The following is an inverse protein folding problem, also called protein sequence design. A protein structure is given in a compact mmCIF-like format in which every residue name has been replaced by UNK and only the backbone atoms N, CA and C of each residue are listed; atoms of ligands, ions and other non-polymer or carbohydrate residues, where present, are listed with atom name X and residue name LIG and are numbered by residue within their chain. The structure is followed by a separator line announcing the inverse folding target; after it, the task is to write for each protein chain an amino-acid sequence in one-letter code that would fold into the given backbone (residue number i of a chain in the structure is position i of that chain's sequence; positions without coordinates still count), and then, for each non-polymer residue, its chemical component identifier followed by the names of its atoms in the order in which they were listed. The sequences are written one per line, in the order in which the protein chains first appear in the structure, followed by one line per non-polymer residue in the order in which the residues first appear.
data_IF_130153307023
#
_entry.id   IF_130153307023
#
_cell.length_a   1.000
_cell.length_b   1.000
_cell.length_c   1.000
_cell.angle_alpha   90.00
_cell.angle_beta   90.00
_cell.angle_gamma   90.00
#
_symmetry.space_group_name_H-M   'P 1'
#
loop_
_entity.id
_entity.type
_entity.pdbx_description
1 polymer ?
#
# COMPACT_ATOMS: atom_id res chain seq x y z
N UNK A 1 -59.96 -30.04 -32.57
CA UNK A 1 -59.57 -28.21 -32.04
C UNK A 1 -57.94 -28.40 -32.00
N UNK A 2 -57.53 -27.58 -32.40
CA UNK A 2 -55.83 -26.98 -32.24
C UNK A 2 -54.84 -27.56 -31.85
N UNK A 3 -54.17 -28.15 -32.85
CA UNK A 3 -52.39 -28.65 -32.37
C UNK A 3 -51.23 -27.68 -31.99
N UNK A 4 -50.67 -27.18 -31.18
CA UNK A 4 -49.74 -26.29 -31.01
C UNK A 4 -48.55 -27.15 -30.93
N UNK A 5 -47.97 -26.84 -31.78
CA UNK A 5 -46.68 -27.46 -32.30
C UNK A 5 -45.48 -26.22 -32.15
N UNK A 6 -44.93 -25.61 -31.57
CA UNK A 6 -43.54 -25.10 -31.24
C UNK A 6 -42.58 -25.34 -32.29
N UNK A 7 -42.63 -24.53 -32.91
CA UNK A 7 -41.48 -24.64 -34.36
C UNK A 7 -40.66 -24.41 -33.56
N UNK A 8 -39.47 -24.71 -33.91
CA UNK A 8 -38.06 -24.90 -34.02
C UNK A 8 -37.29 -23.63 -34.61
N UNK A 9 -37.08 -22.73 -34.57
CA UNK A 9 -36.44 -21.87 -35.87
C UNK A 9 -35.35 -22.07 -36.27
N UNK A 10 -34.71 -22.99 -36.98
CA UNK A 10 -33.26 -22.92 -37.71
C UNK A 10 -32.14 -21.76 -38.42
N UNK A 11 -31.89 -20.99 -37.97
CA UNK A 11 -30.85 -20.36 -38.40
C UNK A 11 -29.83 -20.65 -39.25
N UNK A 12 -29.90 -19.92 -40.52
CA UNK A 12 -28.93 -20.44 -41.47
C UNK A 12 -27.30 -20.68 -41.45
N UNK A 13 -26.30 -21.79 -41.31
CA UNK A 13 -24.96 -21.69 -41.18
C UNK A 13 -24.49 -20.42 -42.26
N UNK A 14 -23.48 -20.01 -41.41
CA UNK A 14 -22.73 -18.85 -41.76
C UNK A 14 -21.02 -19.26 -41.82
N UNK A 15 -20.64 -19.72 -42.23
CA UNK A 15 -18.95 -20.33 -42.45
C UNK A 15 -18.01 -19.42 -41.02
N UNK A 16 -17.81 -20.10 -40.53
CA UNK A 16 -16.46 -20.06 -39.43
C UNK A 16 -15.18 -19.51 -40.31
N UNK A 17 -14.61 -18.15 -40.15
CA UNK A 17 -13.36 -18.06 -40.68
C UNK A 17 -12.22 -18.53 -39.91
N UNK A 18 -11.33 -19.43 -40.16
CA UNK A 18 -9.99 -19.19 -39.51
C UNK A 18 -9.80 -18.64 -39.51
N UNK A 19 -9.36 -17.99 -38.23
CA UNK A 19 -8.04 -16.78 -38.19
C UNK A 19 -6.89 -18.16 -37.67
N UNK A 20 -5.68 -17.62 -38.30
CA UNK A 20 -4.04 -18.32 -38.14
C UNK A 20 -4.05 -17.51 -36.83
N UNK A 21 -2.71 -18.29 -36.34
CA UNK A 21 -2.10 -17.85 -35.18
C UNK A 21 -1.58 -16.39 -35.25
N UNK A 22 -1.25 -15.29 -34.36
CA UNK A 22 -1.10 -14.51 -34.46
C UNK A 22 0.17 -14.86 -33.68
N UNK A 23 1.64 -14.82 -33.79
CA UNK A 23 3.03 -14.70 -33.71
C UNK A 23 2.77 -13.48 -32.68
N UNK A 24 3.00 -13.20 -31.62
CA UNK A 24 3.70 -11.98 -30.61
C UNK A 24 4.71 -12.36 -30.20
N UNK A 25 5.30 -11.75 -31.38
CA UNK A 25 7.05 -11.58 -31.48
C UNK A 25 7.48 -10.93 -29.51
N UNK A 26 8.50 -11.72 -28.90
CA UNK A 26 9.32 -11.14 -28.29
C UNK A 26 9.44 -9.36 -28.21
N UNK A 27 9.43 -9.02 -27.11
CA UNK A 27 9.83 -7.56 -26.67
C UNK A 27 9.99 -7.33 -25.11
N UNK A 28 11.38 -7.72 -24.97
CA UNK A 28 12.56 -6.36 -25.02
C UNK A 28 11.65 -5.87 -23.59
N UNK A 29 12.97 -5.18 -22.44
CA UNK A 29 12.51 -4.15 -21.68
C UNK A 29 12.66 -3.00 -22.29
N UNK A 30 11.71 -2.30 -21.67
CA UNK A 30 10.82 -0.70 -22.15
C UNK A 30 12.03 0.20 -22.47
N UNK A 31 11.78 0.52 -23.66
CA UNK A 31 12.33 2.02 -23.81
C UNK A 31 12.30 3.47 -23.09
N UNK A 32 13.01 4.03 -23.14
CA UNK A 32 13.17 5.07 -22.42
C UNK A 32 11.92 6.02 -22.51
N UNK A 33 10.95 6.26 -23.97
CA UNK A 33 9.77 6.71 -23.59
C UNK A 33 8.45 5.96 -22.77
N UNK A 34 8.89 4.96 -22.64
CA UNK A 34 7.54 4.31 -21.73
C UNK A 34 7.58 4.37 -20.18
N UNK A 35 9.38 4.25 -19.66
CA UNK A 35 9.22 4.93 -18.58
C UNK A 35 9.28 6.29 -18.51
N UNK A 36 8.31 7.35 -19.19
CA UNK A 36 8.12 8.87 -18.84
C UNK A 36 6.51 8.03 -18.98
N UNK A 37 5.72 7.66 -19.45
CA UNK A 37 4.57 7.37 -19.51
C UNK A 37 4.38 6.69 -17.82
N UNK A 38 5.07 5.92 -17.32
CA UNK A 38 5.17 5.63 -15.65
C UNK A 38 4.74 6.72 -14.61
N UNK A 39 5.37 8.12 -14.96
CA UNK A 39 5.53 9.35 -14.14
C UNK A 39 3.86 9.31 -14.28
N UNK A 40 3.85 9.58 -15.18
CA UNK A 40 2.28 10.30 -15.86
C UNK A 40 1.30 9.73 -14.95
N UNK A 41 1.17 8.34 -14.17
CA UNK A 41 0.12 7.60 -13.45
C UNK A 41 0.12 7.40 -12.16
N UNK A 42 0.62 8.56 -11.44
CA UNK A 42 0.53 8.78 -9.75
C UNK A 42 -0.81 8.60 -9.35
N UNK A 43 -1.28 7.93 -8.72
CA UNK A 43 -2.64 7.99 -7.88
C UNK A 43 -3.00 9.81 -7.32
N UNK A 44 -4.21 9.88 -7.83
CA UNK A 44 -4.30 12.11 -7.04
C UNK A 44 -3.82 12.39 -5.38
N UNK A 45 -3.57 11.47 -4.73
CA UNK A 45 -3.15 11.66 -3.53
C UNK A 45 -2.05 11.66 -3.21
N UNK A 46 -0.60 10.99 -4.21
CA UNK A 46 0.71 11.22 -4.81
C UNK A 46 1.25 12.38 -4.25
N UNK A 47 0.64 13.61 -4.74
CA UNK A 47 0.88 14.97 -4.85
C UNK A 47 1.17 15.48 -3.34
N UNK A 48 -0.53 14.91 -3.15
CA UNK A 48 -0.58 15.47 -0.91
C UNK A 48 0.68 14.68 -0.38
N UNK A 49 1.16 13.30 -0.79
CA UNK A 49 2.13 13.16 0.02
C UNK A 49 3.66 14.15 -0.63
N UNK A 50 3.89 13.50 -1.99
CA UNK A 50 4.98 14.14 -2.27
C UNK A 50 5.20 15.94 -1.76
N UNK A 51 4.56 16.53 -1.38
CA UNK A 51 4.44 18.19 -1.39
C UNK A 51 5.30 19.16 -2.52
N UNK A 52 4.85 20.04 -2.10
CA UNK A 52 5.64 20.86 -3.08
C UNK A 52 6.77 21.48 -2.88
N UNK A 53 7.38 21.22 -2.25
CA UNK A 53 8.91 21.27 -2.05
C UNK A 53 9.76 21.15 -2.99
N UNK A 54 10.78 22.17 -3.62
CA UNK A 54 11.73 21.89 -4.35
C UNK A 54 12.72 21.01 -4.30
N UNK A 55 12.66 21.18 -2.62
CA UNK A 55 13.89 20.18 -2.43
C UNK A 55 13.77 18.60 -2.36
N UNK A 56 12.20 18.18 -2.16
CA UNK A 56 11.88 16.65 -2.53
C UNK A 56 11.97 16.05 -3.62
N UNK A 57 13.41 15.13 -3.05
CA UNK A 57 13.74 13.89 -4.23
C UNK A 57 13.08 12.82 -4.35
N UNK A 58 12.51 12.84 -5.75
CA UNK A 58 11.32 11.66 -6.22
C UNK A 58 12.07 10.21 -7.13
N UNK A 59 12.34 9.39 -6.67
CA UNK A 59 13.26 8.17 -7.40
C UNK A 59 11.99 7.29 -7.66
N UNK A 60 12.03 7.08 -9.06
CA UNK A 60 11.20 5.39 -9.68
C UNK A 60 12.44 4.99 -9.89
N UNK A 61 11.92 3.84 -9.39
CA UNK A 61 12.59 2.22 -9.79
C UNK A 61 11.84 1.48 -10.23
N UNK A 62 11.70 0.88 -11.42
CA UNK A 62 11.06 -0.09 -12.12
C UNK A 62 11.07 -1.33 -11.35
N UNK A 63 10.39 -2.54 -11.19
CA UNK A 63 9.80 -3.42 -10.96
C UNK A 63 9.62 -4.75 -11.69
N UNK A 64 10.03 -5.77 -12.03
CA UNK A 64 9.40 -6.53 -13.14
C UNK A 64 7.78 -6.36 -12.92
N UNK A 65 7.50 -7.06 -14.51
CA UNK A 65 5.86 -7.37 -14.36
C UNK A 65 4.88 -5.93 -14.19
N UNK A 66 5.92 -4.60 -14.37
CA UNK A 66 5.09 -3.63 -14.84
C UNK A 66 4.91 -2.83 -13.67
N UNK A 67 5.67 -3.02 -12.47
CA UNK A 67 5.80 -2.68 -11.38
C UNK A 67 6.48 -1.13 -11.36
N UNK A 68 6.04 -0.20 -10.06
CA UNK A 68 6.86 0.64 -10.09
C UNK A 68 7.30 0.82 -8.42
N UNK A 69 8.38 1.39 -8.25
CA UNK A 69 8.65 1.66 -6.97
C UNK A 69 9.28 3.01 -6.86
N UNK A 70 7.84 3.84 -6.36
CA UNK A 70 8.77 5.41 -5.88
C UNK A 70 8.72 5.71 -4.91
N UNK A 71 10.09 6.05 -4.52
CA UNK A 71 10.40 6.49 -3.39
C UNK A 71 10.79 8.37 -2.92
N UNK A 72 9.87 8.66 -2.35
CA UNK A 72 10.03 10.22 -1.90
C UNK A 72 10.45 10.48 -0.76
N UNK A 73 11.69 11.38 -0.59
CA UNK A 73 12.72 11.84 -0.35
C UNK A 73 12.86 12.79 0.07
N UNK A 74 12.60 13.78 1.34
CA UNK A 74 12.36 15.07 1.64
C UNK A 74 13.16 15.29 2.58
N UNK A 75 14.21 16.69 2.55
CA UNK A 75 15.44 17.08 3.45
C UNK A 75 15.10 17.06 4.73
N UNK A 76 15.81 16.96 5.71
CA UNK A 76 15.70 17.17 7.14
C UNK A 76 15.32 15.84 7.50
N UNK A 77 14.25 15.05 7.00
CA UNK A 77 14.18 14.16 7.75
C UNK A 77 15.03 12.89 7.50
N UNK A 78 16.26 13.03 7.08
CA UNK A 78 17.43 12.23 7.19
C UNK A 78 18.68 13.18 7.61
N UNK A 79 19.23 12.64 8.54
CA UNK A 79 20.43 13.20 9.59
C UNK A 79 21.32 13.61 8.56
N UNK A 80 21.45 14.72 8.36
CA UNK A 80 23.25 15.27 7.70
C UNK A 80 22.44 15.51 6.20
N UNK A 81 22.67 16.18 5.67
CA UNK A 81 22.70 16.59 4.36
C UNK A 81 23.70 16.24 3.31
N UNK A 82 24.67 15.77 3.94
CA UNK A 82 25.91 15.40 3.00
C UNK A 82 26.22 13.43 3.55
N UNK A 83 25.00 13.06 4.38
CA UNK A 83 25.28 11.86 4.45
C UNK A 83 24.08 10.88 3.65
N UNK A 84 24.13 10.25 2.53
CA UNK A 84 22.30 9.96 1.97
C UNK A 84 22.41 8.86 3.51
N UNK A 85 20.95 8.36 3.13
CA UNK A 85 19.84 7.51 4.43
C UNK A 85 21.26 6.61 4.61
N UNK A 86 20.80 6.64 6.08
CA UNK A 86 21.86 6.00 6.80
C UNK A 86 21.84 4.57 7.26
N UNK A 87 20.87 4.34 6.58
CA UNK A 87 20.18 2.84 7.09
C UNK A 87 19.71 2.14 6.62
N UNK A 88 19.06 1.17 5.71
CA UNK A 88 18.11 0.92 5.38
C UNK A 88 16.99 0.21 6.48
N UNK A 89 15.66 0.37 6.07
CA UNK A 89 14.48 0.57 7.09
C UNK A 89 14.25 -1.25 6.56
N UNK A 90 14.09 -1.38 5.71
CA UNK A 90 13.47 -2.46 4.66
C UNK A 90 14.36 -3.21 3.64
N UNK A 91 15.10 -4.60 3.94
CA UNK A 91 15.66 -5.20 3.04
C UNK A 91 15.00 -6.41 2.54
N UNK A 92 14.88 -6.55 0.69
CA UNK A 92 14.06 -7.89 0.95
C UNK A 92 15.29 -8.24 -0.53
N UNK A 93 15.51 -9.18 -0.31
CA UNK A 93 16.60 -10.11 -1.07
C UNK A 93 15.93 -11.15 -1.84
N UNK A 94 16.01 -11.34 -3.09
CA UNK A 94 15.45 -12.88 -3.90
C UNK A 94 14.32 -13.15 -3.10
N UNK A 95 13.12 -12.41 -2.89
CA UNK A 95 11.75 -13.39 -1.95
C UNK A 95 11.26 -13.83 -3.30
N UNK A 96 10.93 -14.79 -2.92
CA UNK A 96 9.80 -15.69 -3.38
C UNK A 96 8.70 -16.17 -2.75
N UNK A 97 7.45 -15.92 -2.95
CA UNK A 97 6.30 -16.36 -2.90
C UNK A 97 5.14 -16.97 -2.69
N UNK A 98 4.98 -18.50 -2.45
CA UNK A 98 3.99 -19.01 -2.99
C UNK A 98 2.42 -18.50 -2.38
N UNK A 99 1.67 -18.99 -3.39
CA UNK A 99 -0.04 -19.14 -2.72
C UNK A 99 -0.36 -20.61 -3.22
N UNK A 100 -0.58 -21.73 -2.26
CA UNK A 100 -1.01 -23.03 -2.57
C UNK A 100 0.01 -23.44 -3.94
N UNK A 101 0.02 -23.91 -4.45
CA UNK A 101 0.96 -24.20 -6.09
C UNK A 101 1.26 -23.02 -6.92
N UNK A 102 0.82 -21.76 -6.97
CA UNK A 102 0.86 -20.15 -7.88
C UNK A 102 2.11 -19.80 -6.75
N UNK A 103 3.33 -19.58 -8.09
CA UNK A 103 4.36 -18.41 -7.64
C UNK A 103 3.62 -16.84 -7.83
N UNK A 104 3.66 -16.19 -6.88
CA UNK A 104 3.37 -14.79 -6.51
C UNK A 104 3.63 -13.72 -6.98
N UNK A 105 4.67 -14.01 -6.30
CA UNK A 105 5.95 -12.92 -5.86
C UNK A 105 6.89 -13.85 -6.33
N UNK A 106 8.51 -12.46 -6.86
CA UNK A 106 9.18 -13.11 -7.79
C UNK A 106 9.60 -13.28 -8.97
N UNK A 107 8.22 -13.16 -9.53
CA UNK A 107 8.00 -13.35 -11.55
C UNK A 107 9.13 -12.46 -11.69
N UNK A 108 10.15 -12.27 -12.79
CA UNK A 108 10.26 -11.91 -13.98
C UNK A 108 9.14 -11.24 -15.22
N UNK A 109 9.43 -10.70 -16.27
CA UNK A 109 8.64 -10.25 -17.26
C UNK A 109 8.23 -11.68 -17.83
N UNK A 110 8.60 -12.30 -17.74
CA UNK A 110 8.92 -13.58 -19.31
C UNK A 110 7.64 -14.26 -17.64
N UNK A 111 8.01 -14.71 -16.25
CA UNK A 111 6.97 -15.22 -15.56
C UNK A 111 7.98 -16.17 -14.91
N UNK A 112 9.32 -16.29 -14.92
CA UNK A 112 10.65 -16.89 -14.41
C UNK A 112 11.13 -16.49 -13.16
N UNK A 113 10.94 -17.39 -12.15
CA UNK A 113 11.46 -17.42 -10.46
C UNK A 113 12.74 -16.60 -10.39
N UNK A 114 12.85 -15.26 -10.46
CA UNK A 114 13.78 -14.75 -10.29
C UNK A 114 14.16 -13.95 -8.96
N UNK A 115 13.13 -14.31 -8.41
CA UNK A 115 13.25 -13.60 -6.77
C UNK A 115 12.89 -11.43 -7.17
N UNK A 116 12.02 -11.38 -5.86
CA UNK A 116 12.12 -9.40 -5.98
C UNK A 116 13.10 -9.37 -4.94
N UNK A 117 13.99 -8.22 -5.38
CA UNK A 117 14.61 -7.51 -4.41
C UNK A 117 13.78 -5.89 -4.50
N UNK A 118 14.15 -5.46 -3.13
CA UNK A 118 13.86 -3.89 -2.70
C UNK A 118 14.38 -3.42 -1.70
N UNK A 119 14.89 -2.56 -1.65
CA UNK A 119 15.12 -1.59 -0.46
C UNK A 119 14.71 -0.42 -0.22
N UNK A 120 14.23 -0.32 0.88
CA UNK A 120 13.60 1.37 1.87
C UNK A 120 14.45 1.54 2.63
N UNK A 121 14.84 2.81 2.84
CA UNK A 121 15.59 3.75 3.57
C UNK A 121 14.89 4.62 4.69
N UNK A 122 15.60 4.67 6.10
CA UNK A 122 15.33 4.97 7.13
C UNK A 122 14.82 7.15 6.22
N UNK A 123 13.57 7.30 6.37
CA UNK A 123 12.94 8.81 6.06
C UNK A 123 12.17 9.01 4.67
N UNK A 124 12.41 8.19 4.28
CA UNK A 124 11.70 7.42 2.75
C UNK A 124 10.17 7.44 3.16
N UNK A 125 9.18 7.43 1.93
CA UNK A 125 7.62 7.38 2.03
C UNK A 125 7.94 6.91 0.60
N UNK A 126 7.33 5.57 0.52
CA UNK A 126 7.42 4.46 -0.87
C UNK A 126 6.09 4.20 -0.88
N UNK A 127 5.66 4.13 -2.19
CA UNK A 127 4.64 3.89 -3.71
C UNK A 127 5.12 2.68 -4.07
N UNK A 128 4.53 1.73 -3.83
CA UNK A 128 4.44 0.95 -4.69
C UNK A 128 3.14 0.51 -5.52
N UNK A 129 3.37 1.37 -6.64
CA UNK A 129 2.31 0.77 -8.00
C UNK A 129 2.15 -0.34 -8.52
N UNK A 130 1.52 -1.54 -8.53
CA UNK A 130 1.52 -2.59 -9.39
C UNK A 130 0.08 -2.95 -9.66
N UNK A 131 0.17 -3.55 -10.83
CA UNK A 131 -1.00 -3.85 -11.70
C UNK A 131 -2.21 -4.80 -10.74
N UNK A 132 -3.48 -4.80 -11.27
CA UNK A 132 -3.92 -5.90 -10.60
C UNK A 132 -3.50 -7.53 -10.69
N UNK A 133 -3.90 -7.96 -9.79
CA UNK A 133 -3.15 -9.21 -9.66
C UNK A 133 -2.03 -9.50 -9.60
N UNK A 134 -1.03 -8.76 -9.44
CA UNK A 134 0.31 -8.68 -8.81
C UNK A 134 0.47 -9.49 -8.11
N UNK A 135 0.17 -9.10 -6.92
CA UNK A 135 0.31 -9.95 -5.63
C UNK A 135 0.21 -8.64 -4.33
N UNK A 136 0.22 -7.86 -4.53
CA UNK A 136 0.01 -7.02 -3.02
C UNK A 136 0.09 -7.27 -1.85
N UNK A 137 -1.50 -7.41 -1.64
CA UNK A 137 -2.07 -8.20 -0.73
C UNK A 137 -1.60 -9.42 -0.13
N UNK A 138 -0.63 -10.28 -0.78
CA UNK A 138 0.30 -11.64 -1.07
C UNK A 138 1.63 -11.08 -0.51
N UNK A 139 2.42 -9.73 -0.63
CA UNK A 139 3.69 -9.49 -0.73
C UNK A 139 3.32 -9.00 1.02
N UNK A 140 2.06 -8.24 0.88
CA UNK A 140 1.96 -7.35 2.26
C UNK A 140 1.78 -8.37 3.55
N UNK A 141 0.80 -9.72 3.24
CA UNK A 141 0.48 -10.85 4.18
C UNK A 141 2.40 -11.52 4.26
N UNK A 142 2.86 -11.38 3.62
CA UNK A 142 4.16 -12.43 3.54
C UNK A 142 4.97 -11.55 4.64
N UNK A 143 5.11 -10.20 4.11
CA UNK A 143 5.80 -8.61 5.24
C UNK A 143 5.49 -8.88 6.47
N UNK A 144 3.95 -9.40 7.04
CA UNK A 144 3.48 -9.26 8.25
C UNK A 144 3.87 -10.34 8.62
N UNK A 145 4.24 -11.99 7.50
CA UNK A 145 4.38 -13.15 8.47
C UNK A 145 3.05 -14.10 8.47
N UNK A 146 2.16 -12.93 7.48
CA UNK A 146 1.11 -14.29 7.63
C UNK A 146 0.86 -15.43 6.59
N UNK A 147 2.23 -15.32 5.64
CA UNK A 147 1.87 -16.19 5.23
C UNK A 147 3.68 -16.66 4.81
N UNK A 148 4.08 -17.85 4.79
CA UNK A 148 5.23 -18.00 4.39
C UNK A 148 6.38 -17.48 2.87
N UNK A 149 7.49 -17.65 3.05
CA UNK A 149 8.45 -16.70 2.15
C UNK A 149 8.96 -18.28 1.63
N UNK A 150 8.88 -18.67 0.21
CA UNK A 150 9.36 -19.74 0.08
C UNK A 150 11.31 -19.79 -0.29
N UNK A 151 11.74 -18.71 -0.63
CA UNK A 151 13.39 -18.45 -1.02
C UNK A 151 13.24 -16.75 -0.70
N UNK A 152 14.22 -16.56 -0.58
CA UNK A 152 15.22 -15.12 -0.11
C UNK A 152 15.05 -14.38 1.46
N UNK A 153 15.18 -13.27 1.97
CA UNK A 153 15.66 -12.60 2.88
C UNK A 153 14.40 -11.18 3.07
N UNK A 154 13.71 -11.67 4.25
CA UNK A 154 12.97 -9.91 4.58
C UNK A 154 14.15 -9.36 5.97
N UNK A 155 14.48 -8.19 5.59
CA UNK A 155 15.35 -7.82 7.27
C UNK A 155 14.39 -6.20 7.53
N UNK A 156 13.97 -6.30 8.60
CA UNK A 156 13.62 -4.76 9.12
C UNK A 156 14.64 -4.05 10.09
N UNK A 157 14.96 -3.04 10.37
CA UNK A 157 16.49 -2.67 10.90
C UNK A 157 17.17 -3.60 10.62
N UNK A 158 17.42 -4.00 9.51
CA UNK A 158 18.83 -4.94 9.70
C UNK A 158 18.66 -6.29 10.42
N UNK A 159 17.92 -6.91 11.18
CA UNK A 159 17.33 -7.57 11.77
C UNK A 159 16.49 -8.80 10.68
N UNK A 160 16.64 -9.89 10.98
CA UNK A 160 16.03 -10.79 9.51
C UNK A 160 14.65 -11.30 10.35
N UNK A 161 13.66 -10.94 9.76
CA UNK A 161 12.69 -11.59 9.78
C UNK A 161 12.22 -13.19 9.51
N UNK A 162 12.64 -13.94 8.72
CA UNK A 162 12.35 -14.84 8.53
C UNK A 162 11.19 -15.66 8.65
N UNK A 163 11.12 -16.60 10.48
CA UNK A 163 10.50 -17.34 10.30
C UNK A 163 9.85 -16.65 11.76
N UNK A 164 9.88 -15.18 12.06
CA UNK A 164 9.30 -14.68 13.05
C UNK A 164 7.71 -14.89 12.99
N UNK A 165 7.21 -14.95 13.97
CA UNK A 165 5.52 -14.79 14.09
C UNK A 165 4.95 -13.35 14.01
N UNK A 166 3.78 -12.81 13.54
CA UNK A 166 3.44 -11.88 13.49
C UNK A 166 2.98 -10.82 14.53
N UNK A 167 3.22 -11.37 15.26
CA UNK A 167 3.25 -10.41 17.21
C UNK A 167 4.54 -10.14 16.86
N UNK A 168 5.54 -10.80 16.98
CA UNK A 168 6.40 -10.63 17.13
C UNK A 168 7.56 -9.47 15.91
N UNK A 169 7.00 -9.35 14.54
CA UNK A 169 7.58 -8.52 13.63
C UNK A 169 6.46 -6.74 14.20
N UNK A 170 5.76 -7.09 14.80
CA UNK A 170 5.01 -5.84 15.59
C UNK A 170 5.12 -5.33 16.35
N UNK A 171 5.50 -6.12 17.03
CA UNK A 171 6.36 -5.22 18.41
C UNK A 171 8.24 -5.06 17.78
N UNK A 172 8.44 -5.46 16.75
CA UNK A 172 9.95 -5.29 16.26
C UNK A 172 9.52 -3.68 15.23
N UNK A 173 7.79 -2.87 15.35
CA UNK A 173 8.58 -2.20 14.43
C UNK A 173 7.46 -2.18 13.45
N UNK A 174 6.92 -3.09 12.88
CA UNK A 174 6.07 -3.06 11.49
C UNK A 174 4.51 -2.68 11.95
N UNK A 175 3.96 -2.05 11.34
CA UNK A 175 2.50 -1.90 11.14
C UNK A 175 1.78 -2.27 9.96
N UNK A 176 1.01 -3.28 9.81
CA UNK A 176 0.41 -3.45 8.69
C UNK A 176 -1.41 -2.87 9.01
N UNK A 177 -1.96 -1.97 7.56
CA UNK A 177 -2.89 -1.72 7.45
C UNK A 177 -3.93 -2.22 5.89
N UNK A 178 -3.67 -3.22 5.85
CA UNK A 178 -4.63 -4.25 4.73
C UNK A 178 -5.44 -2.94 4.40
N UNK A 179 -6.32 -3.40 3.21
CA UNK A 179 -7.46 -2.31 2.04
C UNK A 179 -8.71 -2.80 2.74
N UNK A 180 -9.31 -4.48 3.48
CA UNK A 180 -10.82 -4.35 3.93
C UNK A 180 -10.86 -4.94 4.95
N UNK A 181 -10.33 -5.13 6.07
CA UNK A 181 -10.15 -6.25 6.54
C UNK A 181 -10.74 -4.93 8.60
N UNK A 182 -11.57 -4.91 8.66
CA UNK A 182 -11.64 -4.99 10.16
C UNK A 182 -13.25 -5.56 10.76
N UNK A 183 -12.49 -7.03 11.69
CA UNK A 183 -13.36 -8.03 11.90
C UNK A 183 -14.38 -8.17 12.91
N UNK A 184 -14.66 -7.08 13.51
CA UNK A 184 -15.60 -6.37 14.91
C UNK A 184 -16.55 -5.99 14.63
N UNK A 185 -17.48 -6.28 13.39
CA UNK A 185 -18.88 -5.34 13.42
C UNK A 185 -19.52 -4.83 14.53
N UNK A 186 -19.23 -5.22 15.71
CA UNK A 186 -19.92 -4.72 16.69
C UNK A 186 -19.24 -3.93 17.78
N UNK A 187 -18.10 -3.52 17.40
CA UNK A 187 -17.11 -2.53 18.40
C UNK A 187 -17.48 -0.92 17.73
N UNK A 188 -17.40 -0.39 19.02
CA UNK A 188 -17.48 0.88 18.48
C UNK A 188 -16.06 1.24 17.68
N UNK A 189 -16.11 2.57 17.49
CA UNK A 189 -14.50 3.07 17.06
C UNK A 189 -13.71 3.46 18.10
N UNK A 190 -14.42 3.98 18.68
CA UNK A 190 -13.60 3.56 20.04
C UNK A 190 -12.64 2.76 20.50
N UNK A 191 -14.02 1.76 20.93
CA UNK A 191 -13.24 0.22 20.89
C UNK A 191 -12.30 0.02 20.65
N UNK A 192 -12.51 -0.18 18.32
CA UNK A 192 -11.35 -0.87 18.02
C UNK A 192 -10.10 0.23 18.05
N UNK A 193 -9.93 1.21 18.34
CA UNK A 193 -8.95 1.97 18.39
C UNK A 193 -8.16 1.96 19.87
N UNK A 194 -8.84 0.97 20.91
CA UNK A 194 -8.47 0.45 22.05
C UNK A 194 -7.92 -0.72 22.20
N UNK A 195 -8.43 -1.44 20.55
CA UNK A 195 -7.86 -2.66 20.42
C UNK A 195 -6.55 -2.64 19.65
N UNK A 196 -6.37 -1.54 18.69
CA UNK A 196 -5.03 -1.63 17.96
C UNK A 196 -3.62 -0.79 18.83
N UNK A 197 -3.42 -1.37 19.69
CA UNK A 197 -2.62 -0.79 20.92
C UNK A 197 -2.41 0.90 20.99
N UNK A 198 -3.41 1.67 20.34
CA UNK A 198 -3.48 2.95 20.36
C UNK A 198 -3.91 3.41 21.72
N UNK A 199 -4.26 2.64 23.21
CA UNK A 199 -4.40 3.04 23.96
C UNK A 199 -2.82 3.41 24.80
N UNK A 200 -2.48 4.70 24.63
CA UNK A 200 -1.30 5.23 25.19
C UNK A 200 -0.28 6.03 24.48
N UNK A 201 -0.48 5.75 22.64
CA UNK A 201 0.12 6.76 21.67
C UNK A 201 -0.45 8.07 21.40
N UNK A 202 -0.53 9.09 21.27
CA UNK A 202 -1.02 9.96 20.97
C UNK A 202 -2.02 9.71 19.84
N UNK A 203 -3.20 9.46 19.57
CA UNK A 203 -3.90 8.43 18.70
C UNK A 203 -4.32 9.85 17.56
N UNK A 204 -4.02 10.18 16.56
CA UNK A 204 -4.72 11.15 15.69
C UNK A 204 -6.13 10.62 15.56
N UNK A 205 -6.76 10.53 16.56
CA UNK A 205 -8.04 11.15 16.34
C UNK A 205 -8.54 11.99 15.88
N UNK A 206 -7.97 13.20 15.78
CA UNK A 206 -8.12 14.46 15.60
C UNK A 206 -8.56 14.42 13.69
N UNK A 207 -8.48 13.49 13.09
CA UNK A 207 -8.20 13.29 11.81
C UNK A 207 -9.82 12.73 11.41
N UNK A 208 -10.69 12.26 12.68
CA UNK A 208 -11.81 11.05 12.20
C UNK A 208 -12.94 12.11 12.49
N UNK A 209 -13.55 12.71 11.65
CA UNK A 209 -14.65 13.41 11.45
C UNK A 209 -16.07 13.15 10.99
N UNK A 210 -16.85 13.56 11.75
CA UNK A 210 -17.36 13.93 12.86
C UNK A 210 -16.59 12.85 13.86
N UNK A 211 -16.33 13.58 15.15
CA UNK A 211 -15.87 12.77 16.41
C UNK A 211 -17.00 11.75 16.80
N UNK A 212 -18.07 12.25 16.44
CA UNK A 212 -19.14 10.88 16.88
C UNK A 212 -18.83 9.74 16.13
N UNK A 213 -18.63 9.48 15.13
CA UNK A 213 -17.87 8.18 14.16
C UNK A 213 -17.67 7.09 15.34
N UNK A 214 -16.42 7.97 16.42
CA UNK A 214 -15.72 6.87 17.53
C UNK A 214 -16.89 6.10 18.36
N UNK A 215 -17.93 6.73 18.93
CA UNK A 215 -19.13 6.33 19.43
C UNK A 215 -20.10 5.25 18.60
N UNK A 216 -19.85 5.06 17.54
CA UNK A 216 -20.76 4.60 16.31
C UNK A 216 -20.24 2.88 15.97
N UNK A 217 -21.09 1.74 16.37
CA UNK A 217 -20.75 0.36 15.77
C UNK A 217 -20.17 0.13 14.48
N UNK A 218 -18.85 -0.22 13.77
CA UNK A 218 -18.51 -0.60 12.45
C UNK A 218 -19.90 -1.03 11.81
N UNK A 219 -20.60 -2.04 12.24
CA UNK A 219 -21.41 -2.45 10.94
C UNK A 219 -22.19 -1.24 10.64
N UNK A 220 -22.46 -0.11 11.31
CA UNK A 220 -23.28 1.18 10.72
C UNK A 220 -22.17 1.97 10.08
N UNK A 221 -21.22 2.13 9.80
CA UNK A 221 -20.57 2.99 9.64
C UNK A 221 -20.32 3.12 8.05
N UNK A 222 -19.93 4.13 7.35
CA UNK A 222 -20.10 3.23 5.85
C UNK A 222 -18.52 2.93 5.29
N UNK A 223 -18.04 2.90 4.24
CA UNK A 223 -16.90 2.35 3.97
C UNK A 223 -16.04 3.27 4.55
N UNK A 224 -15.67 4.48 3.86
CA UNK A 224 -15.37 6.12 4.14
C UNK A 224 -14.84 6.22 5.77
N UNK A 225 -15.95 6.14 6.35
CA UNK A 225 -16.14 6.03 7.74
C UNK A 225 -15.06 5.35 8.51
N UNK A 226 -15.14 3.73 8.30
CA UNK A 226 -14.16 2.76 8.56
C UNK A 226 -13.29 3.28 8.22
N UNK A 227 -12.83 3.67 7.36
CA UNK A 227 -11.61 3.68 6.71
C UNK A 227 -11.05 5.37 7.20
N UNK A 228 -11.69 5.93 7.58
CA UNK A 228 -10.71 7.20 8.50
C UNK A 228 -10.50 6.53 10.32
N UNK A 229 -11.21 5.55 10.52
CA UNK A 229 -11.28 4.74 11.88
C UNK A 229 -9.63 3.99 11.82
N UNK A 230 -9.56 3.42 10.53
CA UNK A 230 -8.58 2.22 10.37
C UNK A 230 -7.57 3.42 10.83
N UNK A 231 -7.84 4.36 9.61
CA UNK A 231 -6.11 5.39 9.40
C UNK A 231 -5.73 5.89 10.69
N UNK A 232 -7.00 6.21 11.68
CA UNK A 232 -6.40 6.74 13.18
C UNK A 232 -5.81 5.80 14.15
N UNK A 233 -6.35 4.73 13.78
CA UNK A 233 -5.34 3.54 14.61
C UNK A 233 -4.39 3.25 13.97
N UNK A 234 -3.86 3.08 12.99
CA UNK A 234 -2.97 3.31 12.20
C UNK A 234 -1.80 4.10 12.51
N UNK A 235 -1.10 4.01 13.57
CA UNK A 235 -0.07 4.90 14.34
C UNK A 235 1.16 3.67 14.82
N UNK A 236 2.12 4.67 15.16
CA UNK A 236 3.37 3.86 16.09
C UNK A 236 3.86 2.84 15.20
N UNK A 237 5.45 2.52 15.68
CA UNK A 237 6.36 1.54 14.87
C UNK A 237 7.23 2.06 14.31
N UNK A 238 8.08 1.39 13.72
CA UNK A 238 9.60 2.29 12.65
C UNK A 238 8.84 1.49 11.32
N UNK A 239 8.21 1.10 10.73
CA UNK A 239 7.97 0.93 9.92
C UNK A 239 6.28 0.53 9.27
N UNK A 240 5.35 1.21 8.86
CA UNK A 240 4.13 1.25 8.46
C UNK A 240 4.30 0.67 6.74
N UNK A 241 2.70 -0.02 6.50
CA UNK A 241 2.76 -1.00 5.34
C UNK A 241 1.19 -0.33 5.30
N UNK A 242 0.39 -0.05 4.05
CA UNK A 242 -0.96 0.27 3.79
C UNK A 242 -1.50 -0.19 2.79
N UNK A 243 -2.72 -0.98 2.16
CA UNK A 243 -2.86 -1.48 1.46
C UNK A 243 -4.20 -0.17 0.97
N UNK A 244 -4.42 0.67 0.04
CA UNK A 244 -5.04 1.33 -0.82
C UNK A 244 -5.43 2.49 0.48
N UNK A 245 -4.41 3.01 0.98
CA UNK A 245 -4.54 3.76 2.12
C UNK A 245 -5.90 4.85 2.44
N UNK A 246 -6.03 5.34 1.24
CA UNK A 246 -7.29 6.56 1.01
C UNK A 246 -8.37 6.39 0.03
N UNK A 247 -8.16 4.38 -0.18
CA UNK A 247 -9.80 4.21 -0.86
C UNK A 247 -10.82 4.10 -0.63
N UNK A 248 -11.95 4.78 -1.04
CA UNK A 248 -13.00 5.13 0.23
C UNK A 248 -13.28 6.63 0.75
N UNK A 249 -12.03 7.33 1.09
CA UNK A 249 -12.56 8.72 1.28
C UNK A 249 -12.40 9.98 0.27
N UNK A 250 -13.36 10.69 0.29
CA UNK A 250 -13.45 11.97 -0.29
C UNK A 250 -12.54 12.67 -0.49
N UNK A 251 -11.99 13.55 -1.34
CA UNK A 251 -10.67 14.17 -1.61
C UNK A 251 -10.39 15.47 -0.29
N UNK A 252 -10.84 15.76 0.67
CA UNK A 252 -11.13 16.57 2.03
C UNK A 252 -10.68 15.93 2.67
N UNK A 253 -11.06 14.83 2.87
CA UNK A 253 -10.48 14.15 4.23
C UNK A 253 -9.24 13.31 3.64
N UNK A 254 -8.83 12.61 2.59
CA UNK A 254 -7.93 12.22 1.90
C UNK A 254 -6.65 13.70 1.97
N UNK A 255 -6.83 15.26 2.05
CA UNK A 255 -6.27 15.55 2.06
C UNK A 255 -5.36 15.91 3.78
N UNK A 256 -6.71 15.96 4.25
CA UNK A 256 -6.53 16.14 5.78
C UNK A 256 -5.51 14.79 6.08
N UNK A 257 -5.83 13.77 6.03
CA UNK A 257 -5.19 12.63 6.12
C UNK A 257 -3.76 12.55 5.78
N UNK A 258 -3.42 12.89 4.55
CA UNK A 258 -2.06 13.46 3.88
C UNK A 258 -0.65 14.24 4.94
N UNK A 259 -1.88 15.27 4.94
CA UNK A 259 -0.64 15.65 6.00
C UNK A 259 -0.63 15.48 7.29
N UNK A 260 -1.22 14.41 8.06
CA UNK A 260 -1.16 13.28 9.19
C UNK A 260 -0.28 12.95 8.99
N UNK A 261 0.16 12.75 7.74
CA UNK A 261 1.34 10.91 7.33
C UNK A 261 2.74 11.87 6.97
N UNK A 262 2.95 13.21 6.53
CA UNK A 262 3.73 13.66 6.01
C UNK A 262 4.96 13.48 7.68
N UNK A 263 6.25 14.03 7.66
CA UNK A 263 7.09 14.28 8.60
C UNK A 263 7.11 15.76 9.23
N UNK A 264 6.68 15.95 10.57
CA UNK A 264 5.72 16.61 11.02
C UNK A 264 6.81 18.01 11.34
N UNK A 265 8.40 18.15 10.43
CA UNK A 265 9.17 19.32 10.87
C UNK A 265 8.68 20.63 10.26
N UNK A 266 7.70 20.72 9.16
CA UNK A 266 7.04 22.17 8.71
C UNK A 266 5.98 22.71 9.40
N UNK A 267 5.19 21.25 10.12
CA UNK A 267 3.37 21.86 10.52
C UNK A 267 3.16 22.60 11.06
N UNK A 268 4.41 23.04 12.11
CA UNK A 268 3.84 24.05 13.13
C UNK A 268 3.77 25.89 12.80
N UNK A 269 3.67 26.12 11.48
CA UNK A 269 3.40 27.32 10.61
C UNK A 269 1.78 27.40 9.76
N UNK A 270 1.48 26.48 9.34
CA UNK A 270 0.37 26.34 8.53
C UNK A 270 -0.62 25.51 9.02
N UNK A 271 -0.50 24.64 9.97
CA UNK A 271 -1.73 23.47 10.55
C UNK A 271 -2.70 24.98 11.15
N UNK A 272 -3.53 25.94 10.48
CA UNK A 272 -4.76 26.46 11.38
C UNK A 272 -5.83 25.45 11.42
N UNK A 273 -5.18 24.31 11.92
CA UNK A 273 -6.66 23.67 12.76
C UNK A 273 -6.77 23.65 14.31
N UNK A 274 -7.46 24.29 14.69
CA UNK A 274 -6.50 25.14 15.94
C UNK A 274 -6.94 24.26 17.79
N UNK A 275 -6.55 22.88 17.26
CA UNK A 275 -5.99 22.47 18.59
C UNK A 275 -4.85 21.98 18.34
N UNK A 276 -4.28 22.07 19.66
CA UNK A 276 -2.28 21.45 19.74
C UNK A 276 -3.21 19.65 20.03
N UNK A 277 -2.38 19.39 18.46
CA UNK A 277 -1.71 18.05 18.62
C UNK A 277 -0.71 17.48 19.62
N UNK A 278 -1.28 16.41 20.14
CA UNK A 278 0.12 15.85 21.06
C UNK A 278 1.28 15.45 20.21
N UNK A 279 2.69 14.96 20.76
CA UNK A 279 4.12 15.20 20.55
C UNK A 279 3.98 13.87 19.21
N UNK A 280 4.76 13.98 18.31
CA UNK A 280 4.90 13.28 17.25
C UNK A 280 5.44 11.49 17.53
N UNK A 281 4.51 10.54 17.43
CA UNK A 281 5.31 9.47 17.35
C UNK A 281 5.85 9.10 15.63
N UNK A 282 7.00 8.64 15.27
CA UNK A 282 8.33 8.52 14.22
C UNK A 282 7.67 7.48 13.55
N UNK A 283 6.47 7.66 13.16
CA UNK A 283 5.93 6.81 12.29
C UNK A 283 5.97 6.91 10.55
N UNK A 284 6.60 5.88 9.72
CA UNK A 284 7.32 5.58 8.61
C UNK A 284 6.21 5.34 7.54
N UNK A 285 5.99 5.26 6.61
CA UNK A 285 4.93 4.81 5.77
C UNK A 285 5.13 4.27 4.30
N UNK A 286 5.10 2.91 4.32
CA UNK A 286 4.64 2.43 2.81
C UNK A 286 3.31 2.28 2.41
N UNK A 287 3.34 3.61 1.53
CA UNK A 287 1.96 3.11 0.64
C UNK A 287 1.78 2.23 -0.53
N UNK A 288 0.91 1.63 -0.49
CA UNK A 288 0.68 0.23 -2.23
C UNK A 288 -0.84 0.84 -2.33
N UNK A 289 -0.37 1.34 -3.92
CA UNK A 289 -1.56 1.88 -4.76
C UNK A 289 -1.43 0.23 -6.04
#
# INVERSE_FOLDING_TARGET
MENGRIKKRTVPGGAVPQSSPLRHSATGDPSPSEHADLQAQHPPWFQLLAGDSDDTEIIHEPLPRGVLLTRIRRPGAYASADKGPSSPILEIRGLIVERGKRLVIGLDAEGEATGLDLTLYQGETAILQAPNGWGKSTFIAALAGLIPTRKGTIRLQGDLLGATPPWKRIRNGLRVLPSDRFIFPDLTGREALKLSGSAGSPINTFAVEPPSLLDRKYASLSGGERRQIALAGFHGGTLGVCDEPFDALDGETTRRWSICWQPWERCSSRCRIGRKLPEPARCRTIGFS
#
